data_IF_439723128002
#
_entry.id   IF_439723128002
#
_cell.length_a   1.000
_cell.length_b   1.000
_cell.length_c   1.000
_cell.angle_alpha   90.00
_cell.angle_beta   90.00
_cell.angle_gamma   90.00
#
_symmetry.space_group_name_H-M   'P 1'
#
loop_
_entity.id
_entity.type
_entity.pdbx_description
1 polymer ?
#
# COMPACT_ATOMS: atom_id res chain seq x y z
N UNK A 1 -18.25 -41.24 -15.19
CA UNK A 1 -17.66 -40.09 -15.86
C UNK A 1 -18.32 -39.98 -17.51
N UNK A 2 -19.64 -39.12 -17.70
CA UNK A 2 -20.30 -39.10 -18.87
C UNK A 2 -19.61 -38.65 -19.92
N UNK A 3 -18.85 -40.30 -21.07
CA UNK A 3 -17.79 -39.58 -22.54
C UNK A 3 -19.07 -40.03 -22.84
N UNK A 4 -19.44 -39.57 -24.08
CA UNK A 4 -20.88 -39.91 -25.16
C UNK A 4 -19.93 -40.52 -26.36
N UNK A 5 -20.57 -41.26 -27.10
CA UNK A 5 -19.84 -41.38 -28.41
C UNK A 5 -20.67 -40.75 -29.73
N UNK A 6 -20.28 -40.00 -30.63
CA UNK A 6 -21.19 -39.39 -31.91
C UNK A 6 -21.29 -40.63 -32.78
N UNK A 7 -22.92 -41.39 -32.94
CA UNK A 7 -22.65 -42.27 -34.17
C UNK A 7 -22.92 -42.24 -35.28
N UNK A 8 -22.79 -40.56 -36.00
CA UNK A 8 -22.34 -40.34 -37.10
C UNK A 8 -20.90 -40.38 -37.53
N UNK A 9 -20.14 -39.69 -36.46
CA UNK A 9 -18.52 -39.60 -36.56
C UNK A 9 -17.32 -40.63 -36.21
N UNK A 10 -18.21 -41.38 -35.58
CA UNK A 10 -18.02 -42.13 -34.74
C UNK A 10 -16.31 -41.93 -33.67
N UNK A 11 -16.56 -40.90 -33.40
CA UNK A 11 -15.80 -40.26 -32.57
C UNK A 11 -16.42 -39.64 -31.08
N UNK A 12 -15.53 -39.28 -30.19
CA UNK A 12 -15.66 -39.33 -28.81
C UNK A 12 -16.23 -37.74 -28.52
N UNK A 13 -17.11 -37.55 -27.25
CA UNK A 13 -17.23 -36.23 -27.12
C UNK A 13 -17.51 -36.24 -25.44
N UNK A 14 -16.73 -35.10 -24.51
CA UNK A 14 -17.44 -34.91 -23.28
C UNK A 14 -18.07 -33.98 -22.69
N UNK A 15 -18.90 -34.20 -21.97
CA UNK A 15 -20.51 -33.10 -21.89
C UNK A 15 -20.39 -33.48 -20.42
N UNK A 16 -19.98 -32.03 -19.47
CA UNK A 16 -20.04 -32.04 -18.02
C UNK A 16 -21.04 -30.65 -17.56
N UNK A 17 -20.95 -30.57 -16.19
CA UNK A 17 -21.81 -29.22 -15.73
C UNK A 17 -20.61 -29.03 -14.89
N UNK A 18 -19.89 -27.88 -15.01
CA UNK A 18 -19.30 -26.76 -13.83
C UNK A 18 -19.96 -25.72 -13.39
N UNK A 19 -19.56 -24.97 -11.99
CA UNK A 19 -20.28 -24.11 -10.72
C UNK A 19 -19.00 -23.01 -11.39
N UNK A 20 -19.67 -21.74 -11.54
CA UNK A 20 -18.85 -20.75 -11.63
C UNK A 20 -18.61 -20.32 -9.71
N UNK A 21 -18.20 -19.25 -9.59
CA UNK A 21 -17.82 -18.61 -8.36
C UNK A 21 -19.47 -18.03 -7.69
N UNK A 22 -20.14 -17.68 -8.33
CA UNK A 22 -21.33 -17.38 -8.41
C UNK A 22 -22.23 -18.40 -8.21
N UNK A 23 -22.07 -19.59 -8.11
CA UNK A 23 -22.64 -20.82 -7.63
C UNK A 23 -23.12 -21.16 -8.76
N UNK A 24 -23.77 -20.81 -9.96
CA UNK A 24 -24.36 -20.93 -11.37
C UNK A 24 -23.64 -21.77 -12.03
N UNK A 25 -24.46 -22.45 -12.90
CA UNK A 25 -24.11 -23.95 -13.58
C UNK A 25 -23.59 -23.36 -14.52
N UNK A 26 -23.01 -23.70 -15.13
CA UNK A 26 -22.49 -23.67 -16.57
C UNK A 26 -22.27 -24.97 -17.31
N UNK A 27 -22.17 -25.49 -18.28
CA UNK A 27 -22.17 -26.75 -19.13
C UNK A 27 -21.20 -26.39 -20.09
N UNK A 28 -19.82 -27.46 -20.56
CA UNK A 28 -18.68 -27.57 -21.31
C UNK A 28 -19.38 -28.63 -21.99
N UNK A 29 -19.29 -28.32 -23.27
CA UNK A 29 -18.93 -29.29 -24.34
C UNK A 29 -17.67 -29.31 -25.06
N UNK A 30 -16.96 -30.76 -25.46
CA UNK A 30 -15.55 -30.91 -26.46
C UNK A 30 -16.05 -32.43 -26.80
N UNK A 31 -15.65 -32.06 -28.18
CA UNK A 31 -16.30 -32.53 -29.22
C UNK A 31 -14.74 -33.52 -29.98
N UNK A 32 -14.31 -34.36 -30.60
CA UNK A 32 -13.40 -34.83 -31.57
C UNK A 32 -12.68 -35.62 -31.01
N UNK A 33 -12.69 -36.07 -29.90
CA UNK A 33 -11.81 -37.27 -29.44
C UNK A 33 -12.00 -38.73 -30.28
N UNK A 34 -10.78 -39.27 -30.46
CA UNK A 34 -10.58 -40.36 -31.29
C UNK A 34 -11.18 -41.76 -30.25
N UNK A 35 -10.70 -40.86 -28.96
CA UNK A 35 -10.58 -42.47 -27.95
C UNK A 35 -11.36 -41.73 -26.45
N UNK A 36 -12.15 -42.88 -26.24
CA UNK A 36 -12.98 -42.52 -24.65
C UNK A 36 -12.29 -42.02 -23.83
N UNK A 37 -11.16 -42.73 -23.54
CA UNK A 37 -9.56 -42.09 -22.64
C UNK A 37 -9.60 -40.47 -22.81
N UNK A 38 -9.29 -40.07 -24.18
CA UNK A 38 -8.92 -39.06 -24.29
C UNK A 38 -9.72 -37.87 -24.16
N UNK A 39 -11.18 -38.21 -24.22
CA UNK A 39 -12.47 -37.40 -23.10
C UNK A 39 -12.46 -37.21 -21.75
N UNK A 40 -12.04 -38.40 -21.41
CA UNK A 40 -11.76 -38.64 -19.65
C UNK A 40 -10.94 -38.25 -19.32
N UNK A 41 -9.92 -37.85 -20.54
CA UNK A 41 -8.14 -37.31 -19.66
C UNK A 41 -8.64 -35.68 -19.79
N UNK A 42 -9.78 -35.19 -20.91
CA UNK A 42 -9.74 -33.90 -20.86
C UNK A 42 -10.91 -33.26 -19.87
N UNK A 43 -11.67 -33.99 -19.41
CA UNK A 43 -12.47 -33.91 -18.58
C UNK A 43 -12.11 -33.62 -16.78
N UNK A 44 -11.11 -34.61 -16.88
CA UNK A 44 -10.03 -34.24 -15.62
C UNK A 44 -9.17 -33.65 -15.70
N UNK A 45 -8.56 -33.23 -16.65
CA UNK A 45 -7.78 -32.35 -16.75
C UNK A 45 -8.23 -30.51 -16.68
N UNK A 46 -9.90 -31.09 -16.73
CA UNK A 46 -10.28 -29.35 -17.09
C UNK A 46 -11.17 -29.01 -15.46
N UNK A 47 -11.36 -30.45 -14.56
CA UNK A 47 -11.55 -30.15 -13.23
C UNK A 47 -10.47 -29.92 -12.38
N UNK A 48 -9.13 -30.71 -13.04
CA UNK A 48 -7.91 -30.44 -12.33
C UNK A 48 -7.67 -28.49 -12.49
N UNK A 49 -7.63 -28.41 -13.75
CA UNK A 49 -7.32 -26.89 -14.01
C UNK A 49 -8.25 -26.26 -13.16
N UNK A 50 -9.50 -26.19 -12.85
CA UNK A 50 -10.72 -25.64 -12.13
C UNK A 50 -10.27 -25.89 -10.48
N UNK A 51 -9.73 -26.65 -10.10
CA UNK A 51 -9.36 -27.37 -8.57
C UNK A 51 -8.01 -26.93 -8.26
N UNK A 52 -7.04 -27.14 -9.34
CA UNK A 52 -5.83 -26.84 -8.85
C UNK A 52 -4.90 -25.12 -9.36
N UNK A 53 -5.98 -24.83 -9.76
CA UNK A 53 -5.25 -23.06 -9.90
C UNK A 53 -6.62 -21.72 -10.41
N UNK A 54 -7.00 -21.41 -9.67
CA UNK A 54 -8.05 -20.73 -10.08
C UNK A 54 -8.00 -19.45 -10.86
N UNK A 55 -8.64 -19.72 -12.35
CA UNK A 55 -8.83 -19.54 -13.63
C UNK A 55 -9.08 -17.95 -13.43
N UNK A 56 -8.94 -17.45 -12.25
CA UNK A 56 -8.87 -15.91 -12.31
C UNK A 56 -7.97 -15.25 -12.78
N UNK A 57 -8.39 -14.19 -13.74
CA UNK A 57 -7.04 -13.11 -14.26
C UNK A 57 -6.39 -12.21 -12.88
N UNK A 58 -5.14 -12.12 -12.93
CA UNK A 58 -4.78 -11.14 -12.03
C UNK A 58 -5.28 -10.13 -11.79
N UNK A 59 -5.58 -9.32 -12.52
CA UNK A 59 -6.72 -8.18 -12.31
C UNK A 59 -7.80 -8.33 -11.51
N UNK A 60 -8.66 -9.40 -11.39
CA UNK A 60 -9.99 -9.64 -10.80
C UNK A 60 -9.41 -10.47 -9.23
N UNK A 61 -8.05 -10.38 -9.35
CA UNK A 61 -7.64 -11.18 -7.76
C UNK A 61 -6.93 -9.81 -7.18
N UNK A 62 -6.68 -8.23 -7.89
CA UNK A 62 -6.13 -7.37 -6.96
C UNK A 62 -7.43 -6.85 -6.49
N UNK A 63 -8.27 -7.00 -7.54
CA UNK A 63 -9.87 -5.99 -7.21
C UNK A 63 -10.43 -6.71 -6.17
N UNK A 64 -10.44 -8.20 -5.74
CA UNK A 64 -11.23 -8.86 -4.70
C UNK A 64 -10.02 -8.47 -3.64
N UNK A 65 -8.61 -8.63 -3.38
CA UNK A 65 -7.96 -8.35 -2.52
C UNK A 65 -8.22 -6.93 -2.24
N UNK A 66 -8.26 -5.50 -2.76
CA UNK A 66 -8.38 -4.75 -2.40
C UNK A 66 -9.59 -3.81 -2.08
N UNK A 67 -11.14 -4.85 -2.40
CA UNK A 67 -12.38 -4.74 -2.05
C UNK A 67 -11.97 -5.52 -0.52
N UNK A 68 -11.65 -6.88 -0.03
CA UNK A 68 -11.32 -7.11 1.25
C UNK A 68 -10.76 -6.81 2.23
N UNK A 69 -9.54 -5.39 1.84
CA UNK A 69 -8.86 -4.85 2.29
C UNK A 69 -9.69 -3.75 2.86
N UNK A 70 -10.68 -3.34 2.38
CA UNK A 70 -11.36 -1.96 2.38
C UNK A 70 -11.96 -2.25 3.40
N UNK A 71 -12.08 -1.01 4.23
CA UNK A 71 -12.30 -0.89 5.82
C UNK A 71 -11.56 -1.53 7.16
N UNK A 72 -10.98 -2.37 5.99
CA UNK A 72 -9.65 -2.95 7.39
C UNK A 72 -8.54 -2.09 7.36
N UNK A 73 -8.24 -1.03 6.11
CA UNK A 73 -6.81 -0.83 6.34
C UNK A 73 -6.98 0.79 6.44
N UNK A 74 -6.06 1.03 6.51
CA UNK A 74 -5.92 2.89 6.49
C UNK A 74 -5.97 3.53 5.11
N UNK A 75 -6.94 4.85 4.97
CA UNK A 75 -6.69 5.19 3.51
C UNK A 75 -5.69 5.83 2.82
N UNK A 76 -4.42 5.61 3.42
CA UNK A 76 -3.03 5.96 3.10
C UNK A 76 -2.67 4.93 2.77
N UNK A 77 -2.83 3.52 3.19
CA UNK A 77 -2.08 2.24 2.90
C UNK A 77 -3.06 2.00 2.15
N UNK A 78 -4.53 2.04 1.63
CA UNK A 78 -5.16 1.75 0.34
C UNK A 78 -5.02 1.90 -0.41
N UNK A 79 -4.30 3.75 -0.68
CA UNK A 79 -4.28 4.45 -1.56
C UNK A 79 -2.68 3.76 -2.15
N UNK A 80 -1.60 4.19 -1.17
CA UNK A 80 -0.63 3.51 -2.08
C UNK A 80 -0.90 1.96 -2.50
N UNK A 81 -1.31 1.22 -2.26
CA UNK A 81 -1.66 -0.56 -2.53
C UNK A 81 -1.93 -0.27 -4.08
N UNK A 82 -3.40 0.79 -3.90
CA UNK A 82 -3.64 0.38 -5.39
C UNK A 82 -2.92 1.22 -6.18
N UNK A 83 -1.99 2.17 -6.27
CA UNK A 83 -0.80 2.91 -6.61
C UNK A 83 -0.05 2.18 -7.38
N UNK A 84 1.01 1.40 -6.36
CA UNK A 84 1.32 -0.03 -6.83
C UNK A 84 1.20 -0.83 -7.50
N UNK A 85 -0.49 -1.43 -7.44
CA UNK A 85 -1.07 -2.23 -8.23
C UNK A 85 -1.33 -1.88 -9.40
N UNK A 86 -2.19 -0.75 -9.83
CA UNK A 86 -2.35 0.51 -11.12
C UNK A 86 -0.92 0.93 -12.05
N UNK A 87 0.22 1.22 -11.27
CA UNK A 87 1.33 1.03 -11.98
C UNK A 87 2.51 0.72 -12.47
N UNK A 88 2.45 -0.45 -11.67
CA UNK A 88 3.58 -1.20 -11.78
C UNK A 88 2.85 -3.06 -12.12
N UNK A 89 2.35 -3.48 -11.61
CA UNK A 89 1.89 -5.01 -11.58
C UNK A 89 0.58 -5.39 -12.31
N UNK A 90 -0.28 -4.37 -12.96
CA UNK A 90 -1.25 -4.56 -13.96
C UNK A 90 -0.73 -4.87 -14.96
N UNK A 91 -0.37 -3.38 -15.39
CA UNK A 91 0.54 -3.62 -16.73
C UNK A 91 1.47 -4.71 -17.23
N UNK A 92 1.93 -5.48 -16.33
CA UNK A 92 2.07 -6.45 -16.34
C UNK A 92 1.51 -8.29 -17.17
N UNK A 93 1.08 -8.07 -15.73
CA UNK A 93 -0.19 -9.35 -15.46
C UNK A 93 -1.33 -9.58 -15.78
N UNK A 94 -2.24 -7.79 -15.82
CA UNK A 94 -3.49 -7.91 -15.55
C UNK A 94 -4.53 -9.07 -16.17
N UNK A 95 -4.30 -9.81 -17.70
CA UNK A 95 -4.91 -10.31 -18.13
C UNK A 95 -4.85 -12.26 -17.91
N UNK A 96 -3.38 -12.24 -17.26
CA UNK A 96 -2.70 -13.85 -16.80
C UNK A 96 -3.78 -14.04 -16.22
N UNK A 97 -3.96 -15.29 -16.39
CA UNK A 97 -4.70 -16.09 -14.97
C UNK A 97 -3.41 -16.63 -14.29
N UNK A 98 -3.64 -16.50 -12.77
CA UNK A 98 -3.16 -16.11 -11.67
C UNK A 98 -2.02 -18.23 -11.78
N UNK A 99 -2.64 -18.73 -12.30
CA UNK A 99 -2.05 -20.15 -12.34
C UNK A 99 -1.13 -20.50 -13.64
N UNK A 100 -0.70 -19.48 -14.68
CA UNK A 100 0.22 -19.21 -15.47
C UNK A 100 1.13 -18.45 -15.41
N UNK A 101 0.85 -17.68 -14.08
CA UNK A 101 1.81 -16.60 -13.84
C UNK A 101 2.90 -17.20 -13.06
N UNK A 102 4.19 -17.60 -14.05
CA UNK A 102 5.63 -18.61 -13.45
C UNK A 102 6.47 -18.10 -12.80
N UNK A 103 7.57 -18.16 -11.79
CA UNK A 103 8.74 -17.79 -11.12
C UNK A 103 9.48 -17.46 -12.14
N UNK A 104 10.06 -17.56 -13.44
CA UNK A 104 10.75 -17.18 -14.28
C UNK A 104 9.99 -15.78 -14.89
N UNK A 105 8.72 -15.83 -15.32
CA UNK A 105 8.09 -14.43 -15.74
C UNK A 105 8.91 -13.45 -14.67
N UNK A 106 8.28 -13.15 -13.48
CA UNK A 106 8.20 -12.77 -12.55
C UNK A 106 9.95 -12.29 -12.44
N UNK A 107 10.68 -13.12 -12.18
CA UNK A 107 12.23 -12.85 -12.58
C UNK A 107 12.77 -11.49 -13.81
N UNK A 108 11.98 -12.26 -14.74
CA UNK A 108 12.31 -11.00 -15.82
C UNK A 108 11.64 -10.21 -15.50
N UNK A 109 10.16 -9.70 -15.25
CA UNK A 109 9.30 -8.57 -14.68
C UNK A 109 10.26 -7.84 -13.75
N UNK A 110 10.79 -8.60 -12.47
CA UNK A 110 12.11 -7.84 -11.41
C UNK A 110 13.33 -7.54 -12.22
N UNK A 111 13.48 -7.75 -13.03
CA UNK A 111 14.63 -7.48 -13.43
C UNK A 111 14.44 -5.82 -14.70
N UNK A 112 13.17 -6.37 -15.63
CA UNK A 112 12.91 -4.96 -16.24
C UNK A 112 12.82 -4.29 -15.25
N UNK A 113 12.45 -4.23 -14.31
CA UNK A 113 11.85 -2.96 -12.80
C UNK A 113 13.18 -3.14 -12.14
N UNK A 114 14.33 -3.07 -11.86
CA UNK A 114 15.43 -2.63 -11.91
C UNK A 114 15.98 -2.38 -12.88
N UNK A 115 15.90 -2.27 -13.84
CA UNK A 115 16.97 -1.61 -15.05
C UNK A 115 16.05 -0.52 -15.56
N UNK A 116 15.09 -0.77 -15.82
CA UNK A 116 13.98 0.68 -16.67
C UNK A 116 13.04 1.86 -15.74
N UNK A 117 13.11 1.45 -14.46
CA UNK A 117 12.21 2.16 -13.81
C UNK A 117 12.50 3.21 -12.90
N UNK A 118 13.73 3.58 -12.67
CA UNK A 118 14.70 4.57 -12.07
C UNK A 118 14.29 4.58 -10.65
N UNK A 119 13.58 3.48 -10.08
CA UNK A 119 13.21 3.60 -8.76
C UNK A 119 14.57 3.50 -7.77
N UNK A 120 13.96 4.27 -6.48
CA UNK A 120 15.21 3.58 -5.38
C UNK A 120 14.39 2.69 -4.65
N UNK A 121 15.42 1.49 -4.55
CA UNK A 121 15.58 0.34 -3.64
C UNK A 121 14.50 -0.20 -2.79
N UNK A 122 14.48 0.99 -1.76
CA UNK A 122 13.23 0.64 -1.01
C UNK A 122 11.81 0.82 -1.63
N UNK A 123 11.64 1.80 -2.84
CA UNK A 123 10.33 1.31 -3.31
C UNK A 123 10.37 0.38 -4.52
N UNK A 124 11.32 -0.47 -4.83
CA UNK A 124 11.20 -1.31 -5.37
C UNK A 124 11.08 -3.10 -4.84
N UNK A 125 11.34 -2.72 -3.34
CA UNK A 125 11.01 -3.41 -2.53
C UNK A 125 9.65 -3.51 -2.07
N UNK A 126 9.05 -2.18 -1.73
CA UNK A 126 7.68 -2.19 -1.68
C UNK A 126 6.83 -2.90 -2.51
N UNK A 127 7.26 -2.27 -3.90
CA UNK A 127 6.42 -3.38 -5.15
C UNK A 127 6.56 -4.81 -5.04
N UNK A 128 7.46 -5.45 -4.66
CA UNK A 128 8.10 -6.92 -4.67
C UNK A 128 6.70 -7.57 -3.81
N UNK A 129 7.12 -6.63 -2.58
CA UNK A 129 6.54 -6.82 -1.27
C UNK A 129 4.41 -7.18 -1.53
N UNK A 130 4.64 -6.37 -2.55
CA UNK A 130 2.60 -5.96 -2.35
C UNK A 130 2.37 -7.29 -3.41
N UNK A 131 3.21 -7.31 -4.43
CA UNK A 131 3.06 -8.48 -5.02
C UNK A 131 3.09 -10.05 -4.22
N UNK A 132 3.87 -10.24 -4.07
CA UNK A 132 4.13 -11.34 -3.32
C UNK A 132 2.69 -11.54 -2.28
N UNK A 133 2.20 -10.60 -1.31
CA UNK A 133 0.95 -10.20 -0.73
C UNK A 133 -0.17 -10.86 -1.19
N UNK A 134 -0.04 -9.91 -2.99
CA UNK A 134 -1.48 -10.74 -3.58
C UNK A 134 -1.38 -12.06 -4.18
N UNK A 135 -0.08 -12.95 -4.21
CA UNK A 135 -0.28 -14.19 -4.24
C UNK A 135 0.16 -14.98 -3.03
N UNK A 136 0.07 -14.76 -2.08
CA UNK A 136 -0.14 -15.00 -0.40
C UNK A 136 -1.95 -15.24 -0.55
N UNK A 137 -2.41 -14.20 -1.04
CA UNK A 137 -3.46 -14.34 -1.26
C UNK A 137 -4.63 -14.98 -1.71
N UNK A 138 -3.63 -15.48 -3.05
CA UNK A 138 -4.11 -16.13 -3.89
C UNK A 138 -3.90 -17.47 -3.70
N UNK A 139 -2.65 -18.03 -2.81
CA UNK A 139 -2.55 -19.06 -2.39
C UNK A 139 -3.92 -19.74 -0.94
N UNK A 140 -4.13 -18.70 -0.38
CA UNK A 140 -5.10 -18.64 0.65
C UNK A 140 -6.82 -18.92 0.47
N UNK A 141 -6.92 -18.22 -0.90
CA UNK A 141 -8.62 -18.14 -1.00
C UNK A 141 -8.49 -18.53 -2.79
N UNK A 142 -7.61 -18.86 -3.27
CA UNK A 142 -7.45 -18.99 -4.45
C UNK A 142 -7.12 -20.61 -4.84
N UNK A 143 -7.05 -21.59 -3.80
CA UNK A 143 -6.37 -22.76 -3.75
C UNK A 143 -4.68 -22.91 -5.02
N UNK A 144 -4.26 -21.67 -4.95
CA UNK A 144 -3.06 -21.73 -5.56
C UNK A 144 -1.95 -22.45 -4.72
N UNK A 145 -1.49 -23.38 -5.51
CA UNK A 145 -0.58 -24.64 -4.70
C UNK A 145 0.33 -23.71 -4.03
N UNK A 146 1.42 -22.93 -4.60
CA UNK A 146 2.27 -22.03 -3.68
C UNK A 146 2.40 -20.45 -4.32
N UNK A 147 3.19 -19.33 -3.35
CA UNK A 147 3.23 -18.16 -4.31
C UNK A 147 4.40 -18.04 -4.76
N UNK A 148 4.25 -18.17 -6.25
CA UNK A 148 5.43 -18.15 -7.01
C UNK A 148 6.70 -16.97 -7.20
N UNK A 149 5.92 -15.30 -6.27
CA UNK A 149 7.16 -14.46 -6.25
C UNK A 149 8.30 -15.15 -4.85
N UNK A 150 7.94 -16.17 -4.15
CA UNK A 150 8.95 -16.37 -2.90
C UNK A 150 9.86 -17.69 -3.88
N UNK A 151 9.18 -17.90 -4.84
CA UNK A 151 10.54 -18.93 -5.89
C UNK A 151 11.18 -18.24 -6.48
N UNK A 152 10.69 -16.68 -7.20
CA UNK A 152 11.73 -15.98 -8.48
C UNK A 152 12.44 -14.91 -6.94
N UNK A 153 12.33 -14.86 -5.87
CA UNK A 153 12.92 -13.78 -4.85
C UNK A 153 12.77 -12.99 -4.71
N UNK A 154 13.23 -11.82 -3.98
CA UNK A 154 12.98 -11.13 -3.37
C UNK A 154 13.87 -9.66 -4.25
N UNK A 155 13.75 -8.20 -4.95
CA UNK A 155 14.07 -7.64 -5.05
C UNK A 155 13.98 -6.39 -4.60
N UNK A 156 15.10 -5.13 -4.48
CA UNK A 156 15.40 -3.78 -3.64
C UNK A 156 15.66 -4.00 -2.42
N UNK A 157 15.76 -3.01 -1.70
CA UNK A 157 16.52 -3.16 -0.32
C UNK A 157 15.61 -3.22 0.84
N UNK A 158 15.50 -3.47 2.07
CA UNK A 158 15.26 -2.76 3.34
C UNK A 158 15.82 -1.46 3.51
N UNK A 159 17.58 -1.03 3.24
CA UNK A 159 18.19 -0.56 4.14
C UNK A 159 17.80 0.80 3.62
N UNK A 160 17.46 2.10 4.21
CA UNK A 160 17.32 3.31 4.11
C UNK A 160 18.55 4.01 3.87
N UNK A 161 19.06 4.34 2.61
CA UNK A 161 20.06 5.51 2.66
C UNK A 161 20.61 6.47 4.65
N UNK A 162 21.48 6.21 4.88
CA UNK A 162 22.01 7.02 5.83
C UNK A 162 21.19 8.16 5.77
N UNK A 163 20.53 8.38 7.19
CA UNK A 163 19.53 9.80 7.21
C UNK A 163 20.94 10.75 7.79
N UNK A 164 21.14 12.09 7.36
CA UNK A 164 21.83 13.09 7.47
C UNK A 164 21.23 13.90 8.22
N UNK A 165 21.26 13.99 9.95
CA UNK A 165 20.63 14.84 10.68
C UNK A 165 21.39 16.63 10.94
N UNK A 166 20.61 17.24 11.19
CA UNK A 166 21.75 18.44 11.49
C UNK A 166 21.73 18.51 13.09
N UNK A 167 22.60 19.40 13.31
CA UNK A 167 24.02 19.37 14.46
C UNK A 167 22.77 20.77 15.07
N UNK A 168 22.80 21.40 16.42
CA UNK A 168 22.37 22.14 17.28
C UNK A 168 22.77 23.25 16.38
N UNK A 169 23.68 23.77 15.93
CA UNK A 169 24.49 24.75 15.22
C UNK A 169 24.19 25.26 13.82
N UNK A 170 24.06 24.38 12.80
CA UNK A 170 23.31 23.70 11.13
C UNK A 170 21.98 24.37 11.88
N UNK A 171 21.12 23.77 13.12
CA UNK A 171 19.68 24.20 13.10
C UNK A 171 19.76 25.54 13.80
N UNK A 172 20.12 26.26 14.67
CA UNK A 172 20.50 27.65 14.61
C UNK A 172 20.51 28.28 13.42
N UNK A 173 21.57 28.47 12.50
CA UNK A 173 21.25 28.77 11.41
C UNK A 173 20.58 28.74 10.19
N UNK A 174 19.89 27.28 10.28
CA UNK A 174 18.51 27.69 10.12
C UNK A 174 17.53 28.33 9.87
N UNK A 175 17.62 28.58 11.65
CA UNK A 175 16.15 29.49 11.88
C UNK A 175 16.34 30.83 12.00
N UNK A 176 18.04 31.13 11.24
CA UNK A 176 18.35 32.52 11.16
C UNK A 176 17.89 33.24 9.75
N UNK A 177 17.48 32.30 8.89
CA UNK A 177 17.32 32.35 7.85
C UNK A 177 15.43 32.94 7.57
N UNK A 178 14.84 32.67 8.61
CA UNK A 178 13.00 32.55 8.79
C UNK A 178 13.19 34.20 9.55
N UNK A 179 13.52 35.41 9.24
CA UNK A 179 13.72 36.54 9.49
C UNK A 179 11.92 37.34 9.46
N UNK A 180 11.15 36.96 8.41
CA UNK A 180 10.22 37.38 8.07
C UNK A 180 8.76 36.74 8.99
N UNK A 181 8.04 38.24 9.06
CA UNK A 181 6.64 37.61 10.41
C UNK A 181 5.93 36.81 9.83
N UNK A 182 5.80 36.86 8.77
CA UNK A 182 4.89 35.41 7.72
C UNK A 182 5.53 33.78 8.20
N UNK A 183 6.76 34.02 8.64
CA UNK A 183 7.94 32.97 8.71
C UNK A 183 7.65 32.49 10.56
N UNK A 184 7.05 33.30 11.17
CA UNK A 184 7.33 32.79 12.76
C UNK A 184 6.27 31.58 13.10
N UNK A 185 5.46 31.51 12.27
CA UNK A 185 4.86 29.73 12.56
C UNK A 185 5.67 28.63 11.99
N UNK A 186 6.87 28.88 11.03
CA UNK A 186 7.52 28.18 10.51
C UNK A 186 9.00 27.64 11.27
N UNK A 187 9.10 28.94 12.00
CA UNK A 187 10.22 28.93 13.37
C UNK A 187 9.90 28.41 14.49
N UNK A 188 8.55 28.42 14.60
CA UNK A 188 7.87 27.57 15.66
C UNK A 188 7.34 26.46 15.58
N UNK A 189 7.19 26.11 14.36
CA UNK A 189 6.99 24.84 14.06
C UNK A 189 8.47 23.55 13.70
N UNK A 190 9.91 24.22 13.83
CA UNK A 190 10.88 23.23 13.44
C UNK A 190 11.41 23.32 14.56
N UNK A 191 11.34 24.38 15.44
CA UNK A 191 11.66 24.71 17.03
C UNK A 191 11.55 23.70 17.68
N UNK A 192 9.81 23.19 17.36
CA UNK A 192 8.87 22.45 17.74
C UNK A 192 9.42 21.11 17.49
N UNK A 193 9.92 20.88 16.36
CA UNK A 193 10.24 19.45 15.75
C UNK A 193 11.73 18.77 16.41
N UNK A 194 12.28 19.81 16.46
CA UNK A 194 13.69 19.76 16.55
C UNK A 194 13.91 19.24 17.81
N UNK A 195 13.26 20.15 18.92
CA UNK A 195 12.95 19.53 20.43
C UNK A 195 12.73 18.33 20.99
N UNK A 196 11.61 17.75 20.15
CA UNK A 196 10.48 17.00 20.35
C UNK A 196 10.42 15.54 19.46
N UNK A 197 12.14 15.32 18.41
CA UNK A 197 12.01 14.71 17.82
C UNK A 197 10.26 14.29 17.08
N UNK A 198 9.17 14.62 17.10
CA UNK A 198 7.80 14.45 16.63
C UNK A 198 7.99 14.28 14.92
N UNK A 199 6.88 13.44 14.94
CA UNK A 199 6.84 13.07 13.46
C UNK A 199 6.14 14.54 12.73
N UNK A 200 6.29 14.67 11.51
CA UNK A 200 5.58 15.96 10.91
C UNK A 200 3.67 16.06 11.07
N UNK A 201 3.74 14.79 10.50
CA UNK A 201 2.01 14.29 10.80
C UNK A 201 1.37 14.76 12.27
N UNK A 202 2.41 14.35 13.35
CA UNK A 202 1.87 14.28 14.87
C UNK A 202 2.04 16.01 15.22
N UNK A 203 3.00 16.63 14.86
CA UNK A 203 3.32 18.28 14.81
C UNK A 203 2.06 18.87 14.17
N UNK A 204 1.73 18.47 13.36
CA UNK A 204 0.52 19.13 12.69
C UNK A 204 -0.65 19.01 12.71
N UNK A 205 -0.84 17.50 14.00
CA UNK A 205 -2.54 17.82 14.53
C UNK A 205 -2.29 18.37 16.36
N UNK A 206 -1.70 18.72 16.73
CA UNK A 206 -1.71 19.74 17.80
C UNK A 206 -2.45 20.43 18.12
N UNK A 207 -3.00 20.71 19.20
CA UNK A 207 -3.97 21.61 19.36
C UNK A 207 -3.42 21.88 21.05
N UNK A 208 -3.70 23.44 21.02
CA UNK A 208 -3.69 23.89 22.24
C UNK A 208 -3.92 22.93 23.34
N UNK A 209 -4.89 21.82 23.30
CA UNK A 209 -5.29 21.05 24.53
C UNK A 209 -4.50 20.45 24.59
N UNK A 210 -3.52 19.72 23.82
CA UNK A 210 -2.49 18.61 23.74
C UNK A 210 -1.26 19.52 24.77
N UNK A 211 -1.33 20.18 24.79
CA UNK A 211 0.04 21.01 25.63
C UNK A 211 0.04 21.14 27.02
N UNK A 212 0.43 20.83 28.08
CA UNK A 212 0.61 20.81 29.55
C UNK A 212 1.81 21.90 29.97
N UNK A 213 1.48 23.29 29.98
CA UNK A 213 2.68 24.02 30.08
C UNK A 213 2.93 24.25 31.56
N UNK A 214 2.14 23.69 32.41
CA UNK A 214 2.55 24.01 33.78
C UNK A 214 3.44 22.85 33.98
N UNK A 215 3.03 21.09 33.66
CA UNK A 215 3.80 20.42 33.73
C UNK A 215 4.99 20.24 32.54
N UNK A 216 5.13 21.00 31.59
CA UNK A 216 6.23 21.28 30.52
C UNK A 216 5.84 20.00 29.61
N UNK A 217 5.06 19.59 29.37
CA UNK A 217 4.99 18.11 28.39
C UNK A 217 3.46 18.23 26.96
N UNK A 218 3.73 17.58 26.09
CA UNK A 218 3.19 17.65 25.05
C UNK A 218 2.40 15.93 24.62
N UNK A 219 1.05 16.38 24.64
CA UNK A 219 0.00 15.22 24.35
C UNK A 219 0.51 14.42 22.93
N UNK A 220 0.64 13.47 22.56
CA UNK A 220 0.49 13.00 21.08
C UNK A 220 0.01 11.84 21.11
N UNK A 221 -1.18 11.93 20.66
CA UNK A 221 -2.37 11.32 20.29
C UNK A 221 -3.49 11.83 18.75
N UNK A 222 -2.81 12.12 17.99
CA UNK A 222 -3.49 12.26 16.60
C UNK A 222 -2.09 12.66 15.72
N UNK A 223 -2.74 12.24 14.27
CA UNK A 223 -1.47 11.90 13.06
C UNK A 223 -2.28 12.94 12.36
N UNK A 224 -1.71 13.99 11.73
CA UNK A 224 -2.53 14.36 10.59
C UNK A 224 -1.98 14.39 9.43
N UNK A 225 -2.71 13.59 7.98
CA UNK A 225 -2.53 13.16 7.09
C UNK A 225 -3.31 13.73 5.87
N UNK A 226 -2.52 13.79 4.85
CA UNK A 226 -2.93 13.89 3.23
C UNK A 226 -3.71 13.06 2.69
N UNK A 227 -4.62 12.80 2.13
CA UNK A 227 -5.01 11.33 1.13
C UNK A 227 -5.68 12.05 0.16
N UNK A 228 -5.39 11.57 -1.56
CA UNK A 228 -6.27 12.26 -2.42
C UNK A 228 -6.89 13.67 -2.26
N UNK A 229 -5.37 14.61 -1.76
CA UNK A 229 -5.70 16.22 -1.49
C UNK A 229 -6.78 16.77 -0.39
N UNK A 230 -7.29 15.36 0.60
CA UNK A 230 -8.46 15.45 1.46
C UNK A 230 -7.46 14.92 2.78
N UNK A 231 -7.78 16.29 3.71
CA UNK A 231 -6.94 16.72 5.00
C UNK A 231 -7.73 16.00 6.10
N UNK A 232 -7.33 14.97 6.67
CA UNK A 232 -7.48 14.12 7.66
C UNK A 232 -6.94 13.69 8.75
N UNK A 233 -7.44 13.98 9.88
CA UNK A 233 -6.68 13.94 11.27
C UNK A 233 -7.29 12.33 11.85
N UNK A 234 -5.94 11.44 11.93
CA UNK A 234 -6.03 10.13 12.18
C UNK A 234 -6.07 9.68 13.63
N UNK A 235 -6.15 8.90 14.10
CA UNK A 235 -5.59 8.07 15.51
C UNK A 235 -4.59 7.43 15.54
N UNK A 236 -3.57 7.92 16.01
CA UNK A 236 -2.61 6.85 15.49
C UNK A 236 -3.15 4.96 15.53
N UNK A 237 -2.40 3.92 15.17
CA UNK A 237 -2.72 2.82 14.83
C UNK A 237 -2.81 1.56 15.79
N UNK A 238 -2.20 1.87 17.13
CA UNK A 238 -1.97 1.46 18.20
C UNK A 238 -1.89 2.30 19.20
N UNK A 239 -2.78 1.73 20.59
CA UNK A 239 -2.37 2.40 21.70
C UNK A 239 -1.09 3.09 22.08
N UNK A 240 -0.44 1.99 21.56
CA UNK A 240 1.29 2.32 22.05
C UNK A 240 2.09 3.46 21.43
N UNK A 241 1.22 3.65 20.49
CA UNK A 241 1.74 5.86 19.99
C UNK A 241 1.23 6.48 20.80
N UNK A 242 -0.17 6.69 21.76
CA UNK A 242 0.07 7.64 22.43
C UNK A 242 1.02 7.67 23.36
N UNK A 243 1.50 8.90 23.47
CA UNK A 243 2.55 9.17 24.19
C UNK A 243 2.57 10.56 24.66
N UNK A 244 3.66 11.18 26.29
CA UNK A 244 3.64 12.32 26.71
C UNK A 244 5.03 12.33 26.23
N UNK A 245 5.65 13.94 25.82
CA UNK A 245 6.89 14.41 26.02
C UNK A 245 7.01 14.99 26.34
N UNK A 246 8.13 15.12 27.48
CA UNK A 246 8.62 16.37 28.06
C UNK A 246 9.50 17.50 26.88
N UNK A 247 8.91 18.92 27.22
CA UNK A 247 9.70 19.74 26.86
C UNK A 247 10.15 21.07 27.66
N UNK A 248 11.40 21.52 27.07
CA UNK A 248 12.20 22.65 27.02
C UNK A 248 11.04 23.70 27.85
N UNK A 249 11.61 24.47 29.02
CA UNK A 249 11.15 25.85 29.55
C UNK A 249 10.82 27.09 28.17
N UNK A 250 11.98 27.33 27.53
CA UNK A 250 11.99 28.07 26.48
C UNK A 250 10.95 27.31 25.64
N UNK A 251 10.71 25.95 25.05
CA UNK A 251 9.79 26.16 24.08
C UNK A 251 8.50 25.94 24.67
N UNK A 252 8.28 25.85 26.12
CA UNK A 252 6.81 26.23 26.20
C UNK A 252 6.44 27.97 26.08
N UNK A 253 7.29 28.64 26.53
CA UNK A 253 6.96 30.02 25.95
C UNK A 253 7.06 30.30 24.08
N UNK A 254 7.81 29.85 23.57
CA UNK A 254 7.32 30.31 22.69
C UNK A 254 6.60 29.75 22.06
N UNK A 255 5.92 28.36 22.39
CA UNK A 255 4.42 27.58 21.52
C UNK A 255 3.59 28.50 22.38
N UNK A 256 3.19 28.91 23.53
CA UNK A 256 2.57 29.54 24.67
C UNK A 256 2.18 30.96 23.78
N UNK A 257 3.68 31.81 23.93
CA UNK A 257 3.62 32.76 22.26
C UNK A 257 2.62 32.79 21.15
N UNK A 258 3.13 32.02 20.85
CA UNK A 258 2.42 31.42 19.33
C UNK A 258 0.64 31.39 19.54
N UNK A 259 0.39 30.35 20.15
CA UNK A 259 -0.92 30.06 20.24
C UNK A 259 -1.43 31.33 21.00
N UNK A 260 -1.41 32.29 21.56
CA UNK A 260 -2.26 33.63 21.82
C UNK A 260 -2.12 34.51 20.54
N UNK A 261 -1.69 34.30 19.72
CA UNK A 261 -1.66 35.04 18.45
C UNK A 261 -2.63 34.05 17.46
N UNK A 262 -2.89 33.23 17.58
CA UNK A 262 -4.14 32.51 16.49
C UNK A 262 -5.14 32.74 17.24
N UNK A 263 -6.18 33.57 16.22
CA UNK A 263 -7.42 34.10 16.09
C UNK A 263 -9.19 32.72 16.72
N UNK A 264 -8.54 31.55 16.71
CA UNK A 264 -9.16 30.36 17.52
C UNK A 264 -8.16 29.50 17.88
N UNK A 265 -8.31 29.58 19.45
CA UNK A 265 -7.84 28.18 20.16
C UNK A 265 -8.17 26.82 19.86
N UNK A 266 -9.42 26.79 19.86
CA UNK A 266 -9.96 25.55 19.36
C UNK A 266 -8.92 24.47 18.48
N UNK A 267 -8.67 25.21 17.15
CA UNK A 267 -8.10 25.10 16.04
C UNK A 267 -6.77 23.72 16.05
N UNK A 268 -6.11 23.60 15.38
CA UNK A 268 -4.30 22.95 15.18
C UNK A 268 -3.46 24.36 15.62
N UNK A 269 -2.66 23.84 16.33
CA UNK A 269 -1.50 25.52 16.58
C UNK A 269 -0.75 25.19 15.20
N UNK A 270 -0.55 24.34 14.00
CA UNK A 270 0.07 24.72 13.14
C UNK A 270 -0.77 24.57 11.85
N UNK A 271 -1.40 25.42 11.20
CA UNK A 271 -2.77 25.58 10.43
C UNK A 271 -1.66 25.44 8.65
N UNK A 272 -2.00 24.68 7.91
CA UNK A 272 -1.28 24.75 7.11
C UNK A 272 -2.42 25.77 5.37
N UNK A 273 -2.32 27.02 5.56
CA UNK A 273 -2.39 27.87 4.39
C UNK A 273 -1.09 27.78 3.52
N UNK A 274 -0.73 26.57 2.83
CA UNK A 274 -0.12 26.55 2.16
C UNK A 274 -0.34 26.83 0.50
N UNK A 275 0.10 28.13 0.01
CA UNK A 275 0.51 27.76 -0.96
C UNK A 275 1.95 28.00 -1.46
N UNK A 276 2.68 26.57 -1.39
CA UNK A 276 4.24 27.03 -1.46
C UNK A 276 3.80 27.63 -3.17
N UNK A 277 4.64 28.75 -3.35
CA UNK A 277 5.84 29.40 -4.45
C UNK A 277 6.55 28.87 -4.46
N UNK A 278 6.97 28.07 -5.13
CA UNK A 278 8.50 27.37 -5.58
C UNK A 278 8.83 28.18 -6.24
N UNK A 279 10.15 29.09 -5.87
CA UNK A 279 10.78 29.85 -6.87
C UNK A 279 11.20 29.49 -8.30
N UNK A 280 10.36 29.42 -9.43
CA UNK A 280 11.01 28.95 -10.62
C UNK A 280 12.58 29.29 -11.30
N UNK A 281 13.35 28.53 -10.96
CA UNK A 281 14.94 28.54 -11.64
C UNK A 281 14.77 28.05 -12.65
#
# INVERSE_FOLDING_TARGET
MPVYRDEKTKKYYAKFYYRDWRGQRHQKLKRGFNRSQEAKKHERDFFNELTQGSLITFNNLCQNYLSDNEGRLKPTTQYTSQNIIKRWLLPAFSNMPINQITPLMIRKWQTELIQHSNLAPTYQRSINTKLSALFNYAVKYYNLPENPVHKAGTIGSSQSPHLSFWTLDEFKTFLEGLTDEKDISFRVAFTTLFFTGLRLGEMLALTPADCDFQAHTLQINKNYVQVTGAKVIQTPKTSKSHRTVSIPIFLCQVLQGHINRLYSPEQRIFSTSIRVVFPEN
#
